data_IF_255143052677
#
_entry.id   IF_255143052677
#
_cell.length_a   1.000
_cell.length_b   1.000
_cell.length_c   1.000
_cell.angle_alpha   90.00
_cell.angle_beta   90.00
_cell.angle_gamma   90.00
#
_symmetry.space_group_name_H-M   'P 1'
#
loop_
_entity.id
_entity.type
_entity.pdbx_description
1 polymer ?
#
# COMPACT_ATOMS: atom_id res chain seq x y z
N UNK A 1 -29.31 16.92 -13.00
CA UNK A 1 -29.00 15.38 -13.44
C UNK A 1 -27.48 14.76 -12.84
N UNK A 2 -27.70 13.49 -11.91
CA UNK A 2 -26.86 12.76 -11.56
C UNK A 2 -25.80 12.80 -12.79
N UNK A 3 -24.56 13.00 -13.14
CA UNK A 3 -23.20 12.54 -13.76
C UNK A 3 -23.31 11.41 -13.23
N UNK A 4 -23.31 10.06 -14.64
CA UNK A 4 -22.73 8.70 -13.99
C UNK A 4 -21.37 8.97 -15.30
N UNK A 5 -20.52 8.90 -14.13
CA UNK A 5 -18.20 9.02 -14.58
C UNK A 5 -18.52 7.67 -14.50
N UNK A 6 -17.92 7.46 -15.46
CA UNK A 6 -17.32 5.97 -16.16
C UNK A 6 -15.51 5.91 -15.67
N UNK A 7 -15.50 5.41 -14.83
CA UNK A 7 -13.76 5.17 -14.28
C UNK A 7 -13.46 3.90 -15.35
N UNK A 8 -12.06 4.39 -15.97
CA UNK A 8 -11.17 3.35 -16.44
C UNK A 8 -10.52 2.04 -15.48
N UNK A 9 -11.16 0.91 -15.70
CA UNK A 9 -10.71 -0.35 -14.70
C UNK A 9 -9.91 -0.64 -14.13
N UNK A 10 -8.25 0.09 -15.18
CA UNK A 10 -7.24 -0.68 -14.72
C UNK A 10 -6.41 0.53 -14.24
N UNK A 11 -6.81 2.09 -14.82
CA UNK A 11 -6.19 3.21 -14.40
C UNK A 11 -6.22 4.32 -13.66
N UNK A 12 -7.37 3.94 -13.08
CA UNK A 12 -8.57 4.76 -11.98
C UNK A 12 -9.45 6.21 -12.87
N UNK A 13 -8.58 6.73 -13.95
CA UNK A 13 -8.81 7.51 -14.66
C UNK A 13 -10.50 8.10 -14.80
N UNK A 14 -10.69 9.06 -14.63
CA UNK A 14 -12.19 8.97 -14.78
C UNK A 14 -12.37 9.64 -16.23
N UNK A 15 -13.12 8.99 -16.79
CA UNK A 15 -13.64 9.12 -18.87
C UNK A 15 -14.10 11.03 -18.55
N UNK A 16 -13.62 11.60 -18.84
CA UNK A 16 -14.18 13.04 -18.94
C UNK A 16 -15.33 13.29 -19.99
N UNK A 17 -16.31 13.26 -19.92
CA UNK A 17 -17.26 13.71 -20.72
C UNK A 17 -17.83 15.07 -20.89
N UNK A 18 -17.51 15.27 -22.62
CA UNK A 18 -17.57 16.50 -22.84
C UNK A 18 -18.65 17.15 -23.16
N UNK A 19 -19.19 18.25 -22.26
CA UNK A 19 -20.68 19.25 -22.67
C UNK A 19 -21.53 18.86 -21.37
N UNK A 20 -21.07 18.37 -20.20
CA UNK A 20 -21.39 18.21 -18.90
C UNK A 20 -20.39 18.65 -17.96
N UNK A 21 -21.19 19.53 -16.80
CA UNK A 21 -20.77 19.90 -15.94
C UNK A 21 -19.78 19.16 -15.17
N UNK A 22 -18.65 19.55 -15.12
CA UNK A 22 -17.36 18.37 -14.30
C UNK A 22 -16.48 18.03 -15.91
N UNK A 23 -16.32 18.42 -16.76
CA UNK A 23 -15.62 18.17 -18.05
C UNK A 23 -14.36 18.30 -17.08
N UNK A 24 -13.67 19.72 -16.95
CA UNK A 24 -12.26 20.73 -16.20
C UNK A 24 -11.96 19.74 -15.05
N UNK A 25 -12.84 19.60 -14.07
CA UNK A 25 -12.80 18.50 -12.75
C UNK A 25 -12.36 17.36 -13.13
N UNK A 26 -12.90 16.35 -14.03
CA UNK A 26 -12.35 14.88 -14.20
C UNK A 26 -10.91 14.98 -15.07
N UNK A 27 -10.79 16.34 -15.88
CA UNK A 27 -9.43 16.39 -16.28
C UNK A 27 -8.46 16.63 -15.24
N UNK A 28 -8.93 17.54 -14.33
CA UNK A 28 -7.55 18.35 -12.75
C UNK A 28 -7.34 17.19 -12.07
N UNK A 29 -8.38 15.93 -11.84
CA UNK A 29 -8.47 14.67 -11.30
C UNK A 29 -7.27 13.62 -12.21
N UNK A 30 -7.93 13.63 -13.08
CA UNK A 30 -6.78 12.62 -14.47
C UNK A 30 -5.18 13.40 -14.41
N UNK A 31 -5.07 14.44 -14.52
CA UNK A 31 -3.72 15.23 -14.49
C UNK A 31 -2.85 15.14 -13.29
N UNK A 32 -3.74 15.02 -11.87
CA UNK A 32 -3.38 14.70 -10.40
C UNK A 32 -2.52 13.68 -10.72
N UNK A 33 -3.60 12.34 -10.98
CA UNK A 33 -3.60 11.17 -10.94
C UNK A 33 -1.91 10.50 -11.83
N UNK A 34 -2.25 11.07 -13.05
CA UNK A 34 -0.89 11.05 -13.79
C UNK A 34 0.52 11.73 -13.92
N UNK A 35 0.37 13.19 -13.37
CA UNK A 35 1.80 13.89 -12.24
C UNK A 35 2.04 12.69 -11.59
N UNK A 36 1.01 12.89 -10.36
CA UNK A 36 1.86 11.59 -8.99
C UNK A 36 2.37 9.98 -9.79
N UNK A 37 1.94 9.46 -10.63
CA UNK A 37 2.14 7.91 -11.27
C UNK A 37 4.11 8.28 -12.24
N UNK A 38 3.61 9.71 -12.98
CA UNK A 38 4.88 9.87 -13.72
C UNK A 38 6.30 10.56 -12.57
N UNK A 39 5.76 11.02 -11.69
CA UNK A 39 6.28 11.83 -10.85
C UNK A 39 7.41 10.39 -10.00
N UNK A 40 6.32 9.53 -9.56
CA UNK A 40 6.85 8.52 -9.05
C UNK A 40 7.82 7.25 -9.95
N UNK A 41 7.36 7.00 -11.25
CA UNK A 41 8.10 6.79 -12.04
C UNK A 41 9.62 7.27 -12.72
N UNK A 42 9.95 8.76 -12.22
CA UNK A 42 10.36 9.43 -12.28
C UNK A 42 11.72 9.33 -11.20
N UNK A 43 11.22 8.88 -9.75
CA UNK A 43 11.57 9.14 -8.60
C UNK A 43 12.32 7.43 -8.71
N UNK A 44 11.26 6.68 -8.94
CA UNK A 44 12.25 5.42 -9.08
C UNK A 44 13.34 4.94 -9.89
N UNK A 45 13.96 5.75 -11.01
CA UNK A 45 15.21 6.06 -11.85
C UNK A 45 16.11 6.33 -11.07
N UNK A 46 15.98 7.68 -10.07
CA UNK A 46 17.24 8.36 -9.03
C UNK A 46 17.66 7.84 -7.71
N UNK A 47 18.04 7.89 -7.40
CA UNK A 47 18.16 8.09 -5.85
C UNK A 47 18.15 9.56 -5.51
N UNK A 48 16.46 9.06 -4.43
CA UNK A 48 16.00 10.07 -3.91
C UNK A 48 17.11 10.96 -2.99
N UNK A 49 17.60 12.00 -3.20
CA UNK A 49 18.36 12.66 -2.37
C UNK A 49 17.56 13.13 -0.79
N UNK A 50 16.56 13.44 -1.01
CA UNK A 50 15.34 13.58 0.32
C UNK A 50 14.55 12.47 0.46
N UNK A 51 14.14 12.01 1.90
CA UNK A 51 12.96 11.17 2.34
C UNK A 51 11.71 11.99 1.63
N UNK A 52 10.84 12.00 0.83
CA UNK A 52 9.32 12.00 0.49
C UNK A 52 8.52 11.86 1.41
N UNK A 53 8.96 11.26 2.71
CA UNK A 53 8.20 10.11 3.30
C UNK A 53 7.20 9.41 2.78
N UNK A 54 7.84 8.78 1.04
CA UNK A 54 7.58 7.72 0.82
C UNK A 54 8.64 6.61 0.31
N UNK A 55 8.04 5.68 1.77
CA UNK A 55 8.91 4.68 1.53
C UNK A 55 8.38 3.43 1.55
N UNK A 56 8.85 2.16 1.06
CA UNK A 56 8.36 0.59 1.20
C UNK A 56 8.40 0.29 0.17
N UNK A 57 7.51 -1.12 -0.69
CA UNK A 57 7.93 -1.89 -1.98
C UNK A 57 7.34 -0.76 -3.23
N UNK A 58 8.46 -0.89 -4.40
CA UNK A 58 7.79 -0.49 -5.40
C UNK A 58 7.50 -1.71 -6.23
N UNK A 59 8.35 -3.10 -6.25
CA UNK A 59 7.83 -3.69 -7.33
C UNK A 59 8.59 -5.10 -6.51
N UNK A 60 7.93 -6.13 -6.99
CA UNK A 60 8.82 -7.52 -6.73
C UNK A 60 8.89 -7.82 -4.66
N UNK A 61 9.60 -8.34 -4.05
CA UNK A 61 9.66 -8.38 -3.09
C UNK A 61 8.50 -9.16 -2.07
N UNK A 62 7.84 -10.30 -3.49
CA UNK A 62 7.33 -11.24 -3.00
C UNK A 62 7.69 -11.94 -1.86
N UNK A 63 7.09 -12.00 -0.82
CA UNK A 63 7.35 -13.27 0.55
C UNK A 63 6.80 -14.37 0.58
N UNK A 64 7.13 -15.61 0.77
CA UNK A 64 6.62 -16.59 0.51
C UNK A 64 7.10 -17.35 1.56
N UNK A 65 5.65 -18.55 2.18
CA UNK A 65 5.80 -19.33 3.24
C UNK A 65 7.15 -20.47 2.89
N UNK A 66 7.56 -20.91 4.37
CA UNK A 66 9.35 -21.88 3.31
C UNK A 66 9.10 -22.77 5.24
N UNK A 67 9.60 -23.89 5.01
CA UNK A 67 9.92 -24.94 5.87
C UNK A 67 11.21 -24.76 7.33
N UNK A 68 12.02 -23.30 6.86
CA UNK A 68 12.47 -22.59 7.88
C UNK A 68 11.79 -21.59 8.92
N UNK A 69 12.41 -20.42 9.41
CA UNK A 69 11.75 -19.37 10.24
C UNK A 69 12.22 -18.26 9.32
N UNK A 70 13.25 -18.46 8.42
CA UNK A 70 13.66 -17.67 7.06
C UNK A 70 12.35 -17.46 6.14
N UNK A 71 11.71 -16.35 5.75
CA UNK A 71 10.39 -16.39 4.85
C UNK A 71 11.56 -16.45 3.49
N UNK A 72 10.69 -16.76 2.35
CA UNK A 72 11.16 -16.91 1.14
C UNK A 72 11.11 -15.21 0.48
N UNK A 73 11.87 -14.99 0.13
CA UNK A 73 12.00 -13.22 -0.64
C UNK A 73 12.45 -13.36 -2.33
N UNK A 74 11.60 -12.87 -3.31
CA UNK A 74 12.08 -12.61 -4.78
C UNK A 74 12.26 -11.25 -4.34
N UNK A 75 13.72 -11.24 -5.35
CA UNK A 75 13.89 -9.63 -5.99
C UNK A 75 12.80 -8.81 -6.26
N UNK A 76 13.23 -7.26 -5.58
CA UNK A 76 12.27 -6.45 -6.62
C UNK A 76 13.13 -4.79 -5.80
N UNK A 77 12.26 -4.43 -6.16
CA UNK A 77 12.96 -2.63 -5.92
C UNK A 77 11.88 -2.37 -5.06
N UNK A 78 12.63 -1.42 -4.07
CA UNK A 78 12.01 -0.97 -2.67
C UNK A 78 12.67 0.65 -2.38
N UNK A 79 12.33 1.62 -1.80
CA UNK A 79 12.69 2.94 -1.64
C UNK A 79 12.82 2.64 0.33
N UNK A 80 13.76 2.93 1.00
CA UNK A 80 13.92 3.13 2.49
C UNK A 80 15.19 4.15 2.90
N UNK A 81 14.43 5.39 3.49
CA UNK A 81 15.32 6.21 3.76
C UNK A 81 15.37 7.27 2.73
N UNK A 82 14.78 7.40 1.96
CA UNK A 82 15.45 8.15 0.44
C UNK A 82 15.55 7.17 -0.50
N UNK A 83 16.98 6.18 0.48
CA UNK A 83 17.66 5.01 -1.05
C UNK A 83 16.66 4.17 -1.80
N UNK A 84 17.28 4.19 -2.92
CA UNK A 84 16.99 3.09 -3.60
C UNK A 84 17.67 1.70 -3.41
N UNK A 85 17.00 0.62 -3.40
CA UNK A 85 17.49 -0.67 -3.02
C UNK A 85 17.14 -2.03 -4.00
N UNK A 86 17.67 -2.33 -4.94
CA UNK A 86 17.07 -3.01 -5.98
C UNK A 86 18.64 -4.42 -6.20
N UNK A 87 18.15 -5.28 -5.46
CA UNK A 87 19.54 -6.14 -5.09
C UNK A 87 19.72 -7.39 -6.44
N UNK A 88 21.11 -7.51 -6.66
CA UNK A 88 21.15 -8.67 -8.14
C UNK A 88 20.87 -9.49 -8.18
N UNK A 89 20.54 -10.59 -6.91
CA UNK A 89 19.85 -11.26 -6.28
C UNK A 89 18.82 -11.44 -5.33
N UNK A 90 17.67 -12.41 -5.19
CA UNK A 90 17.05 -12.75 -4.58
C UNK A 90 17.22 -12.21 -2.81
N UNK A 91 17.36 -11.45 -2.12
CA UNK A 91 17.35 -11.33 -0.91
C UNK A 91 17.10 -12.15 0.06
N UNK A 92 18.03 -12.50 1.44
CA UNK A 92 17.55 -13.35 2.63
C UNK A 92 17.69 -12.85 3.50
N UNK A 93 16.14 -12.89 3.65
CA UNK A 93 15.97 -12.11 5.18
C UNK A 93 16.76 -12.79 6.29
N UNK A 94 16.69 -12.20 7.82
CA UNK A 94 16.86 -13.06 8.97
C UNK A 94 16.08 -14.17 9.13
N UNK A 95 16.10 -15.06 10.16
CA UNK A 95 15.35 -15.90 10.75
C UNK A 95 13.52 -15.13 11.35
N UNK A 96 13.04 -15.13 11.36
CA UNK A 96 12.03 -14.48 11.94
C UNK A 96 11.79 -15.25 13.40
N UNK A 97 11.52 -14.69 14.16
CA UNK A 97 10.58 -15.18 15.40
C UNK A 97 9.69 -16.24 15.64
N UNK A 98 10.25 -17.33 16.04
CA UNK A 98 9.61 -18.72 16.38
C UNK A 98 7.92 -18.00 17.44
N UNK A 99 6.96 -18.93 16.29
CA UNK A 99 5.83 -18.65 17.45
C UNK A 99 5.23 -17.49 17.47
N UNK A 100 5.37 -16.47 16.06
CA UNK A 100 5.14 -15.45 16.03
C UNK A 100 4.52 -14.75 15.06
N UNK A 101 3.59 -13.36 15.18
CA UNK A 101 3.41 -13.04 13.79
C UNK A 101 4.19 -11.54 13.95
N UNK A 102 5.20 -11.02 12.86
CA UNK A 102 6.30 -10.16 12.67
C UNK A 102 5.58 -9.61 11.26
N UNK A 103 6.25 -8.67 11.20
CA UNK A 103 6.56 -7.27 10.15
C UNK A 103 7.76 -7.33 9.93
N UNK A 104 8.15 -7.50 8.47
CA UNK A 104 9.83 -7.68 7.99
C UNK A 104 9.82 -6.21 7.32
N UNK A 105 10.78 -5.49 7.61
CA UNK A 105 11.07 -3.95 7.19
C UNK A 105 12.51 -4.63 6.65
N UNK A 106 12.25 -3.25 5.82
CA UNK A 106 13.93 -3.09 5.37
C UNK A 106 14.59 -1.74 5.79
N UNK A 107 15.89 -1.43 6.27
CA UNK A 107 16.26 -0.16 6.28
C UNK A 107 17.62 -0.12 5.93
N UNK A 108 18.01 1.04 5.13
CA UNK A 108 18.73 1.20 4.45
C UNK A 108 20.24 0.96 5.29
N UNK A 109 20.48 0.90 6.74
CA UNK A 109 21.63 1.30 7.23
C UNK A 109 21.93 -0.07 7.90
N UNK A 110 21.07 -0.75 8.17
CA UNK A 110 21.01 -2.33 9.17
C UNK A 110 20.53 -3.21 8.43
N UNK A 111 19.78 -3.53 7.14
CA UNK A 111 19.25 -4.20 6.32
C UNK A 111 18.02 -4.79 6.65
N UNK A 112 17.44 -6.04 6.60
CA UNK A 112 16.42 -6.57 6.74
C UNK A 112 16.03 -6.54 8.10
N UNK A 113 14.80 -6.35 8.68
CA UNK A 113 14.88 -7.04 10.49
C UNK A 113 13.00 -6.98 10.89
N UNK A 114 12.64 -7.73 12.19
CA UNK A 114 11.38 -7.91 12.16
C UNK A 114 10.78 -6.94 13.76
N UNK A 115 9.67 -6.44 13.50
CA UNK A 115 8.75 -5.94 14.36
C UNK A 115 7.88 -6.72 14.62
N UNK A 116 7.30 -6.20 16.00
CA UNK A 116 5.75 -6.92 16.32
C UNK A 116 4.86 -5.95 15.52
N UNK A 117 5.22 -4.78 15.23
CA UNK A 117 4.06 -3.64 15.09
C UNK A 117 4.34 -3.27 13.22
N UNK A 118 2.97 -2.94 12.89
CA UNK A 118 2.97 -2.38 11.62
C UNK A 118 3.84 -1.18 10.86
N UNK A 119 4.21 -0.65 11.94
CA UNK A 119 5.30 0.70 12.20
C UNK A 119 6.86 0.22 12.62
N UNK A 120 7.06 1.19 11.13
CA UNK A 120 9.09 0.81 11.19
C UNK A 120 9.87 1.31 12.28
N UNK A 121 10.72 1.01 12.87
CA UNK A 121 11.56 1.38 13.59
C UNK A 121 12.21 2.75 13.69
N UNK A 122 12.26 3.14 12.49
CA UNK A 122 12.85 4.31 12.24
C UNK A 122 11.98 4.83 11.24
N UNK A 123 11.90 6.24 11.29
CA UNK A 123 11.67 7.01 10.26
C UNK A 123 11.89 6.50 8.53
N UNK A 124 11.12 6.15 7.53
CA UNK A 124 11.56 5.96 6.59
C UNK A 124 11.93 4.74 6.15
N UNK A 125 11.67 3.96 7.25
CA UNK A 125 12.00 1.81 7.16
C UNK A 125 10.78 1.57 6.19
N UNK A 126 11.08 0.79 5.05
CA UNK A 126 10.24 0.08 4.24
C UNK A 126 10.03 -1.28 4.84
N UNK A 127 8.30 -1.13 5.19
CA UNK A 127 7.52 -2.76 5.07
C UNK A 127 7.37 -3.89 3.81
N UNK A 128 8.08 -4.53 3.47
CA UNK A 128 7.96 -5.75 3.16
C UNK A 128 6.80 -6.27 2.88
N UNK A 129 6.44 -7.11 4.31
CA UNK A 129 5.21 -7.49 4.43
C UNK A 129 5.15 -8.17 5.87
N UNK A 130 4.01 -9.51 6.40
CA UNK A 130 4.15 -9.67 7.50
C UNK A 130 3.96 -11.05 7.53
N UNK A 131 4.61 -11.93 8.24
CA UNK A 131 4.88 -13.64 8.19
C UNK A 131 4.12 -13.94 9.77
N UNK A 132 3.88 -15.01 9.74
CA UNK A 132 3.50 -15.81 11.21
C UNK A 132 4.35 -17.07 11.10
N UNK A 133 4.49 -17.56 12.01
CA UNK A 133 5.26 -18.66 12.17
C UNK A 133 5.28 -19.75 13.18
N UNK A 134 5.68 -20.41 12.82
CA UNK A 134 5.37 -21.61 13.87
C UNK A 134 6.93 -21.71 14.83
N UNK A 135 6.97 -22.94 15.40
CA UNK A 135 8.16 -23.10 16.22
C UNK A 135 9.34 -23.27 15.15
N UNK A 136 9.16 -23.85 14.06
CA UNK A 136 10.49 -23.47 13.39
C UNK A 136 9.76 -23.67 11.98
N UNK A 137 8.72 -22.84 11.02
CA UNK A 137 8.54 -22.78 9.48
C UNK A 137 7.37 -21.41 9.90
N UNK A 138 7.86 -20.77 8.68
CA UNK A 138 6.89 -19.87 8.19
C UNK A 138 5.60 -20.47 7.30
N UNK A 139 4.54 -19.78 8.47
CA UNK A 139 3.26 -20.60 8.42
C UNK A 139 2.29 -19.64 7.09
N UNK A 140 2.26 -18.57 6.74
CA UNK A 140 1.66 -17.79 5.90
C UNK A 140 2.52 -16.52 5.94
N UNK A 141 2.36 -15.57 5.15
CA UNK A 141 2.49 -14.47 4.86
C UNK A 141 1.91 -13.57 3.85
N UNK A 142 1.95 -12.09 4.22
CA UNK A 142 1.09 -10.96 3.48
C UNK A 142 1.85 -10.25 2.93
N UNK A 143 1.77 -9.81 1.96
CA UNK A 143 2.50 -8.68 1.76
C UNK A 143 2.04 -7.54 1.94
N UNK A 144 2.92 -6.89 2.13
CA UNK A 144 2.97 -4.77 2.11
C UNK A 144 2.15 -4.19 1.18
N UNK A 145 1.18 -3.24 0.92
CA UNK A 145 0.86 -2.22 0.08
C UNK A 145 1.68 -1.80 -0.55
N UNK A 146 2.08 -1.89 -1.91
CA UNK A 146 3.02 -1.27 -2.63
C UNK A 146 3.15 0.45 -2.13
N UNK A 147 4.09 1.34 -2.66
CA UNK A 147 3.52 2.19 -2.85
C UNK A 147 2.73 2.85 -3.97
N UNK A 148 1.54 3.62 -3.78
CA UNK A 148 0.70 3.80 -4.47
C UNK A 148 -0.41 2.60 -4.94
N UNK A 149 0.20 1.68 -3.89
CA UNK A 149 -1.01 0.36 -4.17
C UNK A 149 -2.11 0.46 -3.91
N UNK A 150 -2.95 -0.60 -4.30
CA UNK A 150 -4.63 -0.46 -3.98
C UNK A 150 -5.42 -1.48 -2.95
N UNK A 151 -6.04 -1.46 -1.90
CA UNK A 151 -6.50 -2.23 -1.32
C UNK A 151 -7.81 -2.23 -1.72
N UNK A 152 -8.18 -3.79 -1.39
CA UNK A 152 -9.66 -4.03 -1.65
C UNK A 152 -10.44 -3.49 -0.87
N UNK A 153 -11.24 -2.65 -1.12
CA UNK A 153 -12.70 -2.84 0.28
C UNK A 153 -14.14 -3.25 0.02
N UNK A 154 -14.42 -4.48 0.49
CA UNK A 154 -15.59 -5.01 0.82
C UNK A 154 -15.94 -5.16 2.53
N UNK A 155 -16.87 -4.11 2.98
CA UNK A 155 -17.46 -4.11 4.27
C UNK A 155 -18.61 -5.04 3.44
N UNK A 156 -19.43 -6.03 5.21
CA UNK A 156 -20.65 -6.94 4.42
C UNK A 156 -21.02 -6.40 5.60
N UNK A 157 -21.32 -5.20 6.21
CA UNK A 157 -22.35 -4.39 7.15
C UNK A 157 -21.77 -3.12 6.50
N UNK A 158 -23.51 -1.57 6.98
CA UNK A 158 -22.83 -0.54 7.10
C UNK A 158 -22.60 0.05 8.11
N UNK A 159 -21.95 1.21 8.07
CA UNK A 159 -21.74 1.67 9.24
C UNK A 159 -19.92 1.67 9.13
N UNK A 160 -19.06 1.80 10.66
CA UNK A 160 -17.63 2.81 10.52
C UNK A 160 -16.83 0.89 10.94
N UNK A 161 -15.96 0.88 9.90
CA UNK A 161 -15.01 -0.15 9.98
C UNK A 161 -14.17 0.47 9.48
N UNK A 162 -12.67 -0.41 9.85
CA UNK A 162 -11.18 -0.35 9.55
C UNK A 162 -10.50 -0.99 8.56
N UNK A 163 -9.52 -1.04 8.05
CA UNK A 163 -8.71 -1.56 7.16
C UNK A 163 -7.38 -1.54 7.47
N UNK A 164 -6.49 -2.53 7.48
CA UNK A 164 -5.20 -2.73 7.66
C UNK A 164 -4.60 -2.38 6.40
N UNK A 165 -3.55 -0.97 5.90
CA UNK A 165 -3.22 -0.22 4.95
C UNK A 165 -1.67 -0.83 4.79
N UNK A 166 -0.98 -1.60 5.91
CA UNK A 166 0.37 -2.43 5.71
C UNK A 166 1.11 -1.18 4.67
N UNK A 167 1.32 -0.18 5.14
CA UNK A 167 2.91 0.34 4.18
C UNK A 167 3.84 0.93 4.85
N UNK A 168 3.51 0.01 6.51
CA UNK A 168 5.36 0.29 7.60
C UNK A 168 5.06 1.84 7.83
N UNK A 169 4.05 2.72 7.72
CA UNK A 169 4.19 3.91 8.09
C UNK A 169 2.93 4.63 7.96
N UNK A 170 2.10 5.76 9.14
CA UNK A 170 0.85 6.40 8.40
C UNK A 170 0.71 6.98 7.01
N UNK A 171 -0.07 7.03 6.04
CA UNK A 171 -0.06 7.07 4.78
C UNK A 171 -0.36 8.94 4.94
N UNK A 172 0.58 9.65 3.84
CA UNK A 172 0.38 10.98 3.11
C UNK A 172 -0.99 11.18 2.92
N UNK A 173 -1.56 10.00 1.59
CA UNK A 173 -2.72 10.11 1.20
C UNK A 173 -3.53 8.90 0.67
N UNK A 174 -4.73 9.17 0.79
CA UNK A 174 -5.77 7.91 0.39
C UNK A 174 -6.67 8.60 -0.10
N UNK A 175 -7.11 7.87 -1.63
CA UNK A 175 -8.57 7.71 -2.44
C UNK A 175 -9.30 6.42 -2.93
N UNK A 176 -10.08 6.72 -2.56
CA UNK A 176 -11.33 5.76 -2.28
C UNK A 176 -11.88 6.39 -4.04
N UNK A 177 -12.19 4.34 -4.32
CA UNK A 177 -12.47 4.18 -5.72
C UNK A 177 -13.71 3.67 -5.90
N UNK A 178 -14.74 3.48 -5.24
CA UNK A 178 -16.33 2.87 -5.74
C UNK A 178 -15.91 1.54 -6.67
N UNK A 179 -16.28 0.46 -7.07
CA UNK A 179 -16.29 -0.65 -8.05
C UNK A 179 -17.86 -0.93 -8.18
N UNK A 180 -18.93 -0.81 -7.30
CA UNK A 180 -20.16 -0.91 -6.67
C UNK A 180 -21.13 0.63 -6.73
N UNK A 181 -22.34 0.07 -6.63
CA UNK A 181 -23.58 1.12 -5.68
C UNK A 181 -22.87 1.28 -4.23
N UNK A 182 -23.23 2.28 -4.40
CA UNK A 182 -23.51 2.46 -2.89
C UNK A 182 -22.09 4.29 -2.19
N UNK A 183 -21.31 3.77 -1.38
CA UNK A 183 -20.27 4.71 -0.99
C UNK A 183 -19.80 4.46 0.34
N UNK A 184 -18.66 4.93 0.56
CA UNK A 184 -17.20 5.01 1.36
C UNK A 184 -16.55 5.91 1.20
N UNK A 185 -16.75 6.53 2.45
CA UNK A 185 -16.02 7.47 3.17
C UNK A 185 -15.26 7.27 4.49
N UNK A 186 -14.21 8.44 4.55
CA UNK A 186 -13.35 8.35 5.87
C UNK A 186 -14.42 9.01 7.12
N UNK A 187 -14.02 8.23 7.92
CA UNK A 187 -13.86 9.17 9.41
C UNK A 187 -13.33 10.25 9.60
N UNK A 188 -13.71 11.07 10.63
CA UNK A 188 -13.39 12.14 10.70
C UNK A 188 -11.88 11.68 11.46
N UNK A 189 -11.04 10.85 12.06
CA UNK A 189 -9.79 10.73 11.84
C UNK A 189 -9.81 9.56 10.24
N UNK A 190 -8.97 9.86 9.69
CA UNK A 190 -9.09 9.11 8.26
C UNK A 190 -7.93 7.45 8.52
N UNK A 191 -6.59 7.74 9.12
CA UNK A 191 -5.69 7.05 8.82
C UNK A 191 -4.80 7.15 10.13
N UNK A 192 -4.21 6.05 10.91
CA UNK A 192 -3.11 6.05 11.87
C UNK A 192 -2.01 5.55 10.93
N UNK A 193 -1.06 4.83 11.95
CA UNK A 193 -0.07 3.76 11.13
C UNK A 193 -0.39 2.94 10.96
N UNK A 194 -1.28 1.93 10.95
CA UNK A 194 -1.72 0.70 10.40
C UNK A 194 -2.88 0.77 9.99
N UNK A 195 -4.15 1.15 9.86
CA UNK A 195 -5.45 1.18 9.76
C UNK A 195 -5.81 2.69 9.30
N UNK A 196 -6.78 2.04 7.89
CA UNK A 196 -7.73 3.44 7.47
C UNK A 196 -9.29 3.23 8.32
N UNK A 197 -9.45 4.28 8.64
CA UNK A 197 -10.87 4.36 9.37
C UNK A 197 -12.21 4.87 8.51
N UNK A 198 -12.89 3.74 7.61
CA UNK A 198 -13.99 3.75 7.00
C UNK A 198 -15.11 4.12 7.35
N UNK A 199 -16.46 4.66 6.22
CA UNK A 199 -17.69 4.01 7.09
C UNK A 199 -18.24 3.93 5.62
N UNK A 200 -19.22 2.55 5.51
CA UNK A 200 -20.02 2.40 4.66
C UNK A 200 -21.25 2.71 4.75
N UNK A 201 -22.08 3.10 3.19
CA UNK A 201 -23.13 3.13 3.69
C UNK A 201 -23.98 1.73 3.28
N UNK A 202 -23.71 0.41 3.10
CA UNK A 202 -24.49 -0.47 3.35
C UNK A 202 -23.17 -1.53 3.01
N UNK A 203 -23.58 -3.11 3.31
CA UNK A 203 -23.32 -4.08 3.63
C UNK A 203 -23.07 -4.61 1.84
N UNK A 204 -21.91 -5.67 1.67
CA UNK A 204 -21.52 -6.13 -0.01
C UNK A 204 -21.31 -4.96 -0.64
N UNK A 205 -21.13 -3.73 -0.72
CA UNK A 205 -20.97 -3.05 -1.25
C UNK A 205 -19.25 -2.97 -1.66
N UNK A 206 -18.56 -2.74 -2.61
CA UNK A 206 -17.13 -2.93 -2.74
C UNK A 206 -16.44 -1.45 -3.46
N UNK A 207 -14.75 -1.04 -3.27
CA UNK A 207 -14.83 -0.12 -3.68
C UNK A 207 -13.04 -0.77 -3.67
N UNK A 208 -12.00 0.27 -3.96
CA UNK A 208 -10.95 0.38 -3.67
C UNK A 208 -10.15 1.44 -3.33
N UNK A 209 -9.44 1.20 -2.40
CA UNK A 209 -8.64 3.08 -1.60
C UNK A 209 -7.09 2.42 -2.38
N UNK A 210 -6.34 3.86 -3.07
CA UNK A 210 -5.38 3.80 -3.47
C UNK A 210 -4.71 5.16 -2.55
N UNK A 211 -3.48 4.31 -1.75
CA UNK A 211 -2.51 4.70 -0.71
C UNK A 211 -1.13 5.01 -1.27
N UNK A 212 -0.67 5.81 -0.43
CA UNK A 212 1.25 6.54 -0.44
C UNK A 212 0.61 7.51 1.12
#
# INVERSE_FOLDING_TARGET
MAVTRTVLPRKGLVQPQHGLTGYEADQDANWLLLDANVAFLSDVETPQTSDLGINGVVSGFTLSASSSLTPGLAGGVLFAQGRRYAPASAPVPPAAPANATNYVFYNSASGFYYQAGATGANAGDALIGKVVTSAATVTSVTQATRIYGQISLAPSVPGNFSVAHLLGRAPIGAVIQMTSTGSIWFQPAMFDPTNLYLVASAGGITGKVQVW
#
